data_IF_101070667619
#
_entry.id   IF_101070667619
#
_cell.length_a   1.000
_cell.length_b   1.000
_cell.length_c   1.000
_cell.angle_alpha   90.00
_cell.angle_beta   90.00
_cell.angle_gamma   90.00
#
_symmetry.space_group_name_H-M   'P 1'
#
loop_
_entity.id
_entity.type
_entity.pdbx_description
1 polymer ?
#
# COMPACT_ATOMS: atom_id res chain seq x y z
N UNK A 1 18.59 25.45 20.54
CA UNK A 1 17.72 25.88 19.22
C UNK A 1 16.23 25.94 19.41
N UNK A 2 15.43 26.32 20.67
CA UNK A 2 13.88 26.34 20.63
C UNK A 2 13.59 27.92 20.38
N UNK A 3 13.74 28.96 20.76
CA UNK A 3 13.83 30.51 20.82
C UNK A 3 14.25 31.18 19.80
N UNK A 4 14.50 31.17 18.50
CA UNK A 4 14.67 32.00 17.30
C UNK A 4 13.53 31.97 16.29
N UNK A 5 12.21 31.31 16.73
CA UNK A 5 10.72 31.46 15.51
C UNK A 5 9.89 31.86 16.55
N UNK A 6 9.86 32.81 17.53
CA UNK A 6 8.88 32.84 18.49
C UNK A 6 8.61 34.55 18.26
N UNK A 7 8.96 35.28 16.79
CA UNK A 7 8.80 36.48 16.51
C UNK A 7 8.47 37.01 14.84
N UNK A 8 7.44 36.33 14.96
CA UNK A 8 6.23 37.12 14.14
C UNK A 8 4.87 36.54 13.48
N UNK A 9 4.44 37.64 14.83
CA UNK A 9 3.20 37.41 15.16
C UNK A 9 2.83 39.02 14.94
N UNK A 10 1.79 38.97 13.77
CA UNK A 10 1.12 40.40 13.82
C UNK A 10 -0.02 39.67 14.06
N UNK A 11 -0.11 40.24 15.37
CA UNK A 11 -1.71 40.51 16.20
C UNK A 11 -2.34 41.03 15.09
N UNK A 12 -3.63 40.46 14.12
CA UNK A 12 -4.32 41.38 13.03
C UNK A 12 -4.83 40.23 12.17
N UNK A 13 -5.94 39.79 12.42
CA UNK A 13 -6.56 38.63 11.53
C UNK A 13 -6.52 37.51 11.25
N UNK A 14 -6.99 36.68 12.14
CA UNK A 14 -7.02 35.46 12.26
C UNK A 14 -8.45 35.30 11.20
N UNK A 15 -8.52 35.79 10.21
CA UNK A 15 -9.37 34.84 9.34
C UNK A 15 -9.20 33.38 8.75
N UNK A 16 -10.15 32.31 9.44
CA UNK A 16 -10.03 31.05 8.95
C UNK A 16 -9.27 31.09 7.55
N UNK A 17 -8.36 30.38 7.62
CA UNK A 17 -7.67 30.14 6.40
C UNK A 17 -8.53 28.83 5.71
N UNK A 18 -9.89 28.55 5.17
CA UNK A 18 -10.49 27.94 4.65
C UNK A 18 -9.15 26.94 4.35
N UNK A 19 -8.89 25.51 4.30
CA UNK A 19 -8.20 25.12 3.70
C UNK A 19 -9.15 24.42 2.55
N UNK A 20 -8.31 24.21 1.23
CA UNK A 20 -9.09 24.04 0.04
C UNK A 20 -9.88 22.54 0.07
N UNK A 21 -10.99 22.40 0.37
CA UNK A 21 -11.44 20.90 0.81
C UNK A 21 -11.23 19.86 -0.64
N UNK A 22 -10.49 20.19 -1.35
CA UNK A 22 -9.97 19.20 -2.42
C UNK A 22 -8.60 18.90 -1.77
N UNK A 23 -7.75 19.27 -0.76
CA UNK A 23 -6.71 18.92 -0.51
C UNK A 23 -6.75 17.93 0.89
N UNK A 24 -7.65 17.49 1.03
CA UNK A 24 -8.44 16.64 2.36
C UNK A 24 -9.10 15.74 1.27
N UNK A 25 -9.63 15.91 0.18
CA UNK A 25 -10.26 14.71 -0.24
C UNK A 25 -10.12 13.38 -0.54
N UNK A 26 -10.87 11.98 -0.52
CA UNK A 26 -10.31 11.02 -0.54
C UNK A 26 -10.12 10.48 -2.06
N UNK A 27 -10.40 11.51 -3.04
CA UNK A 27 -10.06 11.06 -4.28
C UNK A 27 -8.10 11.96 -4.59
N UNK A 28 -8.35 12.92 -4.05
CA UNK A 28 -6.63 13.35 -3.89
C UNK A 28 -5.65 12.26 -3.53
N UNK A 29 -5.94 12.05 -1.94
CA UNK A 29 -4.99 11.09 -1.37
C UNK A 29 -4.68 9.82 -1.82
N UNK A 30 -5.87 9.18 -2.51
CA UNK A 30 -5.78 8.22 -3.73
C UNK A 30 -4.94 8.30 -4.51
N UNK A 31 -4.93 9.15 -5.15
CA UNK A 31 -4.36 9.84 -6.41
C UNK A 31 -3.01 10.06 -6.17
N UNK A 32 -2.70 10.75 -5.40
CA UNK A 32 -1.51 10.99 -4.34
C UNK A 32 -0.54 9.70 -4.51
N UNK A 33 -1.07 8.54 -3.55
CA UNK A 33 -0.62 7.66 -3.20
C UNK A 33 -0.19 6.58 -4.14
N UNK A 34 -1.85 6.68 -5.43
CA UNK A 34 -1.41 5.68 -6.42
C UNK A 34 -0.44 6.41 -7.60
N UNK A 35 0.20 7.84 -7.40
CA UNK A 35 1.13 7.87 -8.22
C UNK A 35 2.39 8.06 -7.59
N UNK A 36 2.38 7.78 -6.10
CA UNK A 36 3.69 7.57 -5.44
C UNK A 36 4.34 5.73 -5.57
N UNK A 37 3.23 4.84 -5.84
CA UNK A 37 3.16 3.63 -6.39
C UNK A 37 3.44 3.65 -7.61
N UNK A 38 3.06 4.65 -8.66
CA UNK A 38 3.62 4.27 -9.79
C UNK A 38 4.88 5.02 -9.89
N UNK A 39 5.32 5.61 -9.48
CA UNK A 39 6.52 6.57 -9.64
C UNK A 39 7.44 5.53 -8.76
N UNK A 40 7.56 4.62 -8.07
CA UNK A 40 8.84 3.61 -7.08
C UNK A 40 8.98 2.52 -8.57
N UNK A 41 7.51 1.70 -9.09
CA UNK A 41 7.08 1.04 -9.76
C UNK A 41 8.25 1.49 -11.01
N UNK A 42 7.47 2.37 -11.38
CA UNK A 42 8.54 3.01 -12.67
C UNK A 42 9.84 3.06 -12.99
N UNK A 43 10.34 3.75 -11.61
CA UNK A 43 11.89 3.97 -11.06
C UNK A 43 12.68 2.77 -11.25
N UNK A 44 12.02 1.72 -10.66
CA UNK A 44 12.48 0.59 -10.21
C UNK A 44 12.75 -0.42 -11.34
N UNK A 45 11.98 -0.64 -12.41
CA UNK A 45 11.71 -1.17 -13.72
C UNK A 45 12.97 0.03 -14.75
N UNK A 46 12.93 0.92 -14.85
CA UNK A 46 13.58 1.66 -15.63
C UNK A 46 15.12 1.46 -15.45
N UNK A 47 15.38 0.79 -13.99
CA UNK A 47 16.62 0.61 -13.97
C UNK A 47 17.39 -0.50 -14.05
N UNK A 48 16.00 -1.81 -14.18
CA UNK A 48 16.62 -2.86 -14.46
C UNK A 48 17.18 -3.34 -16.02
N UNK A 49 17.09 -2.83 -17.44
CA UNK A 49 17.57 -2.43 -18.42
C UNK A 49 18.40 -2.14 -18.56
N UNK A 50 18.78 -0.85 -17.89
CA UNK A 50 19.53 0.81 -18.10
C UNK A 50 21.35 0.22 -17.66
N UNK A 51 21.04 -0.58 -16.60
CA UNK A 51 22.27 -1.26 -15.53
C UNK A 51 23.30 -1.82 -15.84
N UNK A 52 22.88 -3.35 -16.58
CA UNK A 52 23.73 -3.76 -17.19
C UNK A 52 24.74 -3.32 -17.99
N UNK A 53 24.22 -2.14 -19.14
CA UNK A 53 25.27 -1.15 -20.29
C UNK A 53 26.28 -0.29 -19.41
N UNK A 54 25.61 -0.12 -18.04
CA UNK A 54 26.95 0.74 -17.27
C UNK A 54 27.53 0.38 -16.83
N UNK A 55 27.35 -0.98 -15.96
CA UNK A 55 28.42 -1.47 -16.08
C UNK A 55 29.45 -2.59 -16.86
N UNK A 56 28.95 -2.38 -18.14
CA UNK A 56 29.78 -2.51 -19.20
C UNK A 56 30.72 -1.13 -19.71
N UNK A 57 30.19 -0.43 -19.47
CA UNK A 57 31.00 1.19 -19.72
C UNK A 57 32.09 1.38 -18.69
N UNK A 58 31.70 1.15 -17.65
CA UNK A 58 32.53 1.34 -16.33
C UNK A 58 33.71 -0.05 -16.05
N UNK A 59 33.87 -1.33 -17.22
CA UNK A 59 34.72 -2.06 -17.74
C UNK A 59 34.51 -2.95 -16.83
N UNK A 60 33.37 -3.07 -15.78
CA UNK A 60 32.97 -4.43 -14.23
C UNK A 60 33.03 -5.75 -15.46
N UNK A 61 33.70 -6.55 -15.07
CA UNK A 61 33.32 -8.06 -15.43
C UNK A 61 32.35 -8.83 -14.56
N UNK A 62 31.47 -9.51 -15.02
CA UNK A 62 30.59 -10.72 -14.30
C UNK A 62 29.39 -9.59 -14.07
N UNK A 63 29.14 -9.05 -15.33
CA UNK A 63 28.02 -8.06 -15.04
C UNK A 63 26.67 -8.50 -14.99
N UNK A 64 26.16 -9.69 -15.02
CA UNK A 64 24.98 -10.71 -14.54
C UNK A 64 24.97 -10.58 -13.03
N UNK A 65 25.85 -11.23 -12.58
CA UNK A 65 25.96 -11.49 -11.09
C UNK A 65 25.79 -9.93 -9.92
N UNK A 66 26.76 -8.69 -11.37
CA UNK A 66 26.72 -7.39 -10.38
C UNK A 66 25.23 -7.31 -10.57
N UNK A 67 24.58 -6.99 -11.79
CA UNK A 67 23.04 -6.74 -11.55
C UNK A 67 22.01 -7.04 -11.10
N UNK A 68 22.37 -8.47 -10.78
CA UNK A 68 21.57 -9.74 -9.75
C UNK A 68 21.65 -9.16 -8.50
N UNK A 69 22.88 -8.60 -7.52
CA UNK A 69 23.50 -8.14 -6.56
C UNK A 69 22.86 -6.56 -6.38
N UNK A 70 22.91 -5.90 -7.35
CA UNK A 70 22.01 -4.72 -7.17
C UNK A 70 20.19 -4.68 -6.90
N UNK A 71 19.50 -5.60 -7.61
CA UNK A 71 18.82 -5.45 -7.34
C UNK A 71 18.55 -6.36 -6.10
N UNK A 72 19.35 -7.29 -5.58
CA UNK A 72 18.77 -7.72 -4.54
C UNK A 72 19.26 -7.02 -3.16
N UNK A 73 20.31 -5.93 -3.42
CA UNK A 73 20.28 -4.88 -2.46
C UNK A 73 19.08 -3.92 -1.97
N UNK A 74 18.02 -3.69 -2.81
CA UNK A 74 16.85 -3.06 -2.69
C UNK A 74 16.21 -4.13 -2.43
N UNK A 75 15.70 -5.44 -2.22
CA UNK A 75 15.11 -6.33 -1.65
C UNK A 75 15.48 -6.82 0.00
N UNK A 76 16.62 -6.66 -0.18
CA UNK A 76 17.14 -6.70 0.84
C UNK A 76 16.72 -5.21 1.96
N UNK A 77 17.22 -4.81 1.69
CA UNK A 77 17.22 -3.15 2.24
C UNK A 77 15.29 -3.03 2.57
N UNK A 78 14.37 -3.61 1.87
CA UNK A 78 12.96 -3.93 2.37
C UNK A 78 12.56 -4.70 2.98
N UNK A 79 13.27 -5.62 2.93
CA UNK A 79 12.54 -7.46 3.74
C UNK A 79 13.55 -6.33 5.66
N UNK A 80 14.11 -5.80 5.41
CA UNK A 80 15.01 -5.46 6.71
C UNK A 80 14.50 -4.01 7.82
N UNK A 81 14.27 -3.56 6.91
CA UNK A 81 13.73 -2.25 7.32
C UNK A 81 12.04 -1.51 7.62
N UNK A 82 11.32 -2.67 6.49
CA UNK A 82 9.98 -2.38 6.56
C UNK A 82 9.39 -2.48 8.19
N UNK A 83 9.66 -3.90 8.79
CA UNK A 83 8.87 -4.09 10.26
C UNK A 83 9.26 -3.00 11.05
N UNK A 84 10.51 -2.45 11.25
CA UNK A 84 10.95 -1.53 12.17
C UNK A 84 10.22 -0.50 12.16
N UNK A 85 10.07 -0.16 10.48
CA UNK A 85 9.77 0.98 9.85
C UNK A 85 8.23 1.33 10.66
N UNK A 86 7.32 0.26 10.72
CA UNK A 86 6.43 0.24 10.64
C UNK A 86 5.89 0.67 12.16
N UNK A 87 6.43 0.03 13.51
CA UNK A 87 6.55 -0.17 14.62
C UNK A 87 6.88 1.40 15.07
N UNK A 88 7.83 1.85 14.62
CA UNK A 88 8.42 3.23 14.62
C UNK A 88 7.42 4.18 14.08
N UNK A 89 6.52 4.42 13.39
CA UNK A 89 5.81 5.09 12.64
C UNK A 89 4.28 4.85 13.18
N UNK A 90 3.85 3.83 13.62
CA UNK A 90 2.83 3.66 13.98
C UNK A 90 2.48 4.48 15.51
N UNK A 91 3.16 4.96 16.36
CA UNK A 91 3.57 5.52 17.38
C UNK A 91 3.11 7.57 16.86
N UNK A 92 3.32 7.52 15.32
CA UNK A 92 3.22 8.75 15.33
C UNK A 92 2.43 8.88 14.25
N UNK A 93 0.92 10.05 14.69
CA UNK A 93 0.07 10.34 14.49
C UNK A 93 -0.02 11.07 13.39
N UNK A 94 0.90 11.65 12.36
CA UNK A 94 0.84 12.45 11.36
C UNK A 94 1.55 11.63 10.39
N UNK A 95 1.43 11.14 9.06
CA UNK A 95 1.74 10.39 8.23
C UNK A 95 2.88 10.49 6.91
N UNK A 96 1.98 11.93 6.73
CA UNK A 96 2.86 13.08 5.51
C UNK A 96 4.40 13.23 6.08
N UNK A 97 4.90 13.74 6.86
CA UNK A 97 6.09 13.88 7.41
C UNK A 97 7.13 13.14 7.02
N UNK A 98 6.89 11.70 7.25
CA UNK A 98 7.57 10.16 7.11
C UNK A 98 7.86 10.10 5.46
N UNK A 99 6.11 10.22 4.97
CA UNK A 99 6.55 10.52 3.41
C UNK A 99 7.17 10.81 2.51
N UNK A 100 7.24 12.22 3.23
CA UNK A 100 7.81 13.41 2.45
C UNK A 100 9.42 12.58 2.29
N UNK A 101 9.66 12.72 3.33
CA UNK A 101 11.33 12.17 3.91
C UNK A 101 11.31 10.87 3.21
N UNK A 102 10.95 9.75 2.79
CA UNK A 102 10.85 8.97 1.84
C UNK A 102 10.82 9.83 0.30
N UNK A 103 10.01 10.09 -0.68
CA UNK A 103 10.17 10.44 -1.33
C UNK A 103 11.83 11.40 -1.62
N UNK A 104 12.13 12.21 -0.62
CA UNK A 104 13.49 12.80 -0.79
C UNK A 104 14.76 11.95 -0.38
N UNK A 105 14.78 10.63 -0.10
CA UNK A 105 15.27 9.87 -0.11
C UNK A 105 15.47 8.68 -0.92
N UNK A 106 14.41 8.74 -1.72
CA UNK A 106 14.27 8.38 -3.06
C UNK A 106 14.63 9.30 -4.10
N UNK A 107 14.86 10.40 -3.79
CA UNK A 107 15.59 11.64 -4.99
C UNK A 107 17.32 11.49 -4.62
N UNK A 108 17.47 11.38 -3.38
CA UNK A 108 18.86 11.03 -3.33
C UNK A 108 19.65 9.61 -3.92
N UNK A 109 18.87 8.91 -4.00
CA UNK A 109 18.95 7.66 -4.60
C UNK A 109 18.96 7.81 -5.88
N UNK A 110 18.53 8.38 -6.77
CA UNK A 110 18.25 8.51 -7.96
C UNK A 110 19.52 9.96 -8.56
N UNK A 111 19.99 11.18 -8.16
CA UNK A 111 20.78 11.71 -7.40
C UNK A 111 22.50 11.08 -7.41
N UNK A 112 22.59 10.20 -6.74
CA UNK A 112 23.47 9.27 -6.60
C UNK A 112 24.25 8.29 -8.10
N UNK A 113 22.50 7.62 -8.50
CA UNK A 113 22.88 6.78 -9.74
C UNK A 113 22.74 8.11 -11.17
N UNK A 114 22.77 8.99 -10.95
CA UNK A 114 23.32 9.86 -12.06
C UNK A 114 24.65 10.36 -12.13
N UNK A 115 25.19 10.04 -10.95
CA UNK A 115 26.88 10.42 -10.27
C UNK A 115 27.22 9.64 -10.19
N UNK A 116 27.01 8.00 -10.34
CA UNK A 116 27.60 7.08 -10.43
C UNK A 116 28.82 7.00 -11.21
N UNK A 117 30.48 6.39 -10.11
CA UNK A 117 31.40 6.21 -11.36
C UNK A 117 31.87 4.97 -10.40
N UNK A 118 31.28 4.39 -9.82
CA UNK A 118 31.88 2.95 -8.63
C UNK A 118 30.33 2.60 -8.62
N UNK A 119 30.77 0.84 -8.65
CA UNK A 119 29.76 0.01 -8.60
C UNK A 119 28.82 -0.17 -6.98
N UNK A 120 29.78 0.46 -5.84
CA UNK A 120 29.28 0.32 -4.58
C UNK A 120 28.09 1.61 -4.19
N UNK A 121 28.68 2.34 -5.01
CA UNK A 121 27.72 3.62 -4.94
C UNK A 121 26.45 3.51 -5.84
N UNK A 122 26.27 2.63 -6.92
CA UNK A 122 25.29 1.90 -7.20
C UNK A 122 24.60 1.12 -6.03
N UNK A 123 24.60 0.28 -5.11
CA UNK A 123 24.32 -0.40 -4.28
C UNK A 123 24.13 0.68 -3.27
N UNK A 124 24.71 1.32 -2.59
CA UNK A 124 24.23 2.20 -1.35
C UNK A 124 22.95 3.16 -2.13
N UNK A 125 23.10 3.63 -3.33
CA UNK A 125 21.92 3.88 -3.75
C UNK A 125 20.60 3.17 -3.99
N UNK A 126 20.43 1.95 -4.22
CA UNK A 126 19.67 0.61 -4.15
C UNK A 126 19.27 1.01 -2.68
N UNK A 127 20.00 1.01 -1.62
CA UNK A 127 19.45 0.29 -0.31
C UNK A 127 18.77 1.79 0.16
N UNK A 128 19.25 3.08 -0.37
CA UNK A 128 18.10 4.67 0.42
C UNK A 128 16.72 4.05 -0.83
N UNK A 129 17.06 3.61 -1.83
CA UNK A 129 15.44 3.30 -3.11
C UNK A 129 14.99 2.19 -1.98
N UNK A 130 15.52 1.00 -1.56
CA UNK A 130 14.81 -0.05 -1.20
C UNK A 130 14.06 0.58 0.38
N UNK A 131 15.13 1.36 0.99
CA UNK A 131 14.38 2.06 2.20
C UNK A 131 12.95 2.97 2.15
N UNK A 132 13.47 4.40 1.05
CA UNK A 132 12.37 4.44 0.64
C UNK A 132 11.09 3.94 0.68
N UNK A 133 11.43 2.85 -0.57
CA UNK A 133 10.13 2.37 -1.16
C UNK A 133 9.44 1.93 0.36
N UNK A 134 9.75 1.19 1.05
CA UNK A 134 8.86 0.55 2.24
C UNK A 134 8.07 1.28 2.83
N UNK A 135 8.56 2.78 3.27
CA UNK A 135 7.73 3.81 3.59
C UNK A 135 6.39 4.28 2.56
N UNK A 136 6.92 4.42 1.43
CA UNK A 136 5.96 4.85 0.41
C UNK A 136 5.10 3.99 0.07
N UNK A 137 4.72 2.57 0.01
CA UNK A 137 4.25 1.43 0.09
C UNK A 137 3.13 0.97 1.13
N UNK A 138 4.13 0.89 2.35
CA UNK A 138 3.35 0.59 3.77
C UNK A 138 3.00 2.30 4.24
N UNK A 139 3.36 3.33 4.51
CA UNK A 139 2.34 4.66 5.08
C UNK A 139 1.49 5.07 4.58
N UNK A 140 1.64 4.64 2.53
CA UNK A 140 0.81 4.98 1.56
C UNK A 140 -0.87 4.19 1.46
N UNK A 141 -0.86 2.69 1.68
CA UNK A 141 -1.45 2.30 1.52
C UNK A 141 -1.86 2.27 2.99
N UNK A 142 -1.43 2.17 4.19
CA UNK A 142 -2.39 2.65 5.85
C UNK A 142 -2.95 3.97 5.39
N UNK A 143 -2.07 5.05 4.39
CA UNK A 143 -3.21 5.81 4.50
C UNK A 143 -4.49 6.52 3.75
N UNK A 144 -4.92 5.65 2.87
CA UNK A 144 -5.63 5.12 2.02
C UNK A 144 -6.57 4.85 3.22
N UNK A 145 -6.44 3.55 3.88
CA UNK A 145 -7.79 2.89 4.98
C UNK A 145 -8.03 3.76 5.72
N UNK A 146 -6.82 4.54 6.14
CA UNK A 146 -7.36 5.43 7.59
C UNK A 146 -8.33 6.77 6.56
N UNK A 147 -8.23 7.06 5.80
CA UNK A 147 -9.03 8.41 4.74
C UNK A 147 -10.25 8.20 4.32
N UNK A 148 -10.25 6.66 3.75
CA UNK A 148 -11.32 6.64 3.16
C UNK A 148 -12.63 6.00 3.92
N UNK A 149 -13.54 5.64 3.32
CA UNK A 149 -15.04 5.12 3.95
C UNK A 149 -14.27 3.53 3.32
N UNK A 150 -15.10 2.54 4.51
CA UNK A 150 -14.51 1.68 4.37
C UNK A 150 -15.67 1.02 3.73
N UNK A 151 -16.75 0.90 2.79
CA UNK A 151 -17.68 0.95 2.27
C UNK A 151 -16.44 0.57 0.04
N UNK A 152 -15.67 1.79 0.43
CA UNK A 152 -14.60 1.58 -0.89
C UNK A 152 -13.72 1.93 -0.92
N UNK A 153 -13.06 0.99 0.44
CA UNK A 153 -11.68 1.01 0.38
C UNK A 153 -10.78 -0.06 -0.23
N UNK A 154 -11.62 -1.04 -0.78
CA UNK A 154 -11.21 -1.82 -1.91
C UNK A 154 -11.05 -1.58 -3.03
N UNK A 155 -11.74 -0.96 -3.96
CA UNK A 155 -11.98 0.15 -5.14
C UNK A 155 -10.47 1.06 -4.58
N UNK A 156 -10.25 1.98 -3.59
CA UNK A 156 -9.06 2.89 -4.06
C UNK A 156 -7.94 2.52 -3.58
N UNK A 157 -7.84 1.02 -2.93
CA UNK A 157 -6.68 -0.09 -2.99
C UNK A 157 -6.68 -0.12 -4.22
N UNK A 158 -7.01 -0.76 -5.35
CA UNK A 158 -7.32 -1.31 -6.38
C UNK A 158 -6.85 -0.29 -7.73
N UNK A 159 -7.62 0.95 -7.53
CA UNK A 159 -6.81 1.97 -7.93
C UNK A 159 -5.25 2.10 -7.61
N UNK A 160 -4.94 2.34 -6.76
CA UNK A 160 -3.43 2.17 -5.98
C UNK A 160 -2.80 0.99 -6.90
N UNK A 161 -3.00 -0.15 -6.61
CA UNK A 161 -2.52 -0.90 -7.45
C UNK A 161 -2.36 -1.13 -9.03
N UNK A 162 -3.61 -0.58 -9.49
CA UNK A 162 -3.56 -0.03 -10.91
C UNK A 162 -2.38 0.83 -11.29
N UNK A 163 -1.93 1.74 -10.58
CA UNK A 163 -0.81 2.83 -11.23
C UNK A 163 0.23 1.65 -10.92
N UNK A 164 1.20 1.00 -9.41
CA UNK A 164 2.15 0.21 -9.50
C UNK A 164 2.55 -0.95 -10.79
N UNK A 165 1.39 -1.52 -11.74
CA UNK A 165 0.84 -1.93 -12.51
C UNK A 165 1.44 -1.25 -14.00
N UNK A 166 1.04 -0.01 -14.34
CA UNK A 166 1.31 1.10 -15.28
C UNK A 166 2.85 1.25 -14.75
N UNK A 167 3.43 1.28 -14.16
CA UNK A 167 4.88 1.84 -13.60
C UNK A 167 5.39 0.65 -14.27
N UNK A 168 5.39 -0.01 -13.62
CA UNK A 168 5.87 -1.61 -14.49
C UNK A 168 6.04 -1.71 -15.62
N UNK A 169 4.97 -1.31 -16.10
CA UNK A 169 4.87 -1.19 -17.82
C UNK A 169 5.49 -0.35 -18.59
N UNK A 170 5.38 0.91 -18.32
CA UNK A 170 5.85 1.83 -18.86
C UNK A 170 7.44 2.23 -18.57
N UNK A 171 8.01 1.70 -17.50
CA UNK A 171 9.28 1.78 -17.04
C UNK A 171 10.06 0.79 -17.83
N UNK A 172 10.70 -0.03 -17.97
CA UNK A 172 11.55 -0.89 -19.12
C UNK A 172 11.94 -0.22 -20.31
N UNK A 173 10.58 0.28 -20.67
CA UNK A 173 10.61 0.81 -22.28
C UNK A 173 10.70 2.45 -22.32
N UNK A 174 10.31 2.91 -21.14
CA UNK A 174 10.93 4.28 -21.59
C UNK A 174 12.64 4.21 -20.77
N UNK A 175 12.76 3.58 -19.59
CA UNK A 175 14.54 3.42 -19.48
C UNK A 175 15.42 2.83 -21.00
N UNK A 176 14.92 2.12 -21.36
CA UNK A 176 16.03 1.62 -22.69
C UNK A 176 15.71 2.43 -23.82
N UNK A 177 14.53 3.27 -23.94
CA UNK A 177 14.25 4.29 -24.95
C UNK A 177 15.24 5.68 -24.34
N UNK A 178 15.26 6.17 -23.45
CA UNK A 178 15.83 7.34 -23.03
C UNK A 178 17.46 6.82 -23.03
N UNK A 179 17.74 5.73 -22.64
CA UNK A 179 19.16 5.33 -22.37
C UNK A 179 20.15 5.22 -23.39
N UNK A 180 19.56 4.62 -24.80
CA UNK A 180 19.61 5.25 -26.08
C UNK A 180 19.29 6.80 -26.64
N UNK A 181 18.68 7.21 -26.49
CA UNK A 181 18.68 9.04 -26.69
C UNK A 181 19.60 9.88 -26.65
N UNK A 182 19.62 9.52 -24.76
CA UNK A 182 20.02 11.05 -24.00
C UNK A 182 21.73 10.13 -23.33
N UNK A 183 21.70 8.82 -23.23
CA UNK A 183 22.97 8.10 -22.73
C UNK A 183 22.25 7.90 -21.42
N UNK A 184 23.53 7.69 -20.73
CA UNK A 184 22.98 7.39 -19.00
C UNK A 184 22.59 8.03 -17.85
N UNK A 185 22.48 9.34 -18.00
CA UNK A 185 21.89 10.41 -17.33
C UNK A 185 20.53 10.40 -17.78
N UNK A 186 20.13 10.05 -19.16
CA UNK A 186 18.65 10.42 -19.71
C UNK A 186 17.29 9.83 -18.85
N UNK A 187 17.52 8.80 -18.44
CA UNK A 187 16.52 7.89 -17.79
C UNK A 187 16.23 8.18 -16.24
N UNK A 188 17.61 8.65 -15.80
CA UNK A 188 17.12 9.26 -14.22
C UNK A 188 17.06 10.29 -13.81
N UNK A 189 17.52 11.23 -14.93
CA UNK A 189 16.85 12.68 -15.02
C UNK A 189 15.32 12.56 -14.98
N UNK A 190 14.22 11.64 -15.97
CA UNK A 190 13.13 11.62 -16.10
C UNK A 190 12.64 11.28 -15.14
N UNK A 191 13.68 10.23 -14.45
CA UNK A 191 12.97 9.75 -12.56
C UNK A 191 12.62 10.70 -11.83
N UNK A 192 14.05 11.73 -11.48
CA UNK A 192 14.04 12.65 -11.27
C UNK A 192 12.99 13.77 -11.05
N UNK A 193 12.43 13.89 -12.38
CA UNK A 193 11.20 14.91 -12.55
C UNK A 193 9.99 14.36 -12.44
N UNK A 194 9.65 13.07 -12.23
CA UNK A 194 8.49 12.40 -12.61
C UNK A 194 8.22 12.70 -10.32
N UNK A 195 9.65 12.05 -9.66
CA UNK A 195 9.80 12.06 -8.18
C UNK A 195 9.48 13.63 -7.88
N UNK A 196 10.00 14.20 -8.24
CA UNK A 196 9.42 15.67 -7.74
C UNK A 196 8.25 15.94 -8.29
N UNK A 197 7.22 15.47 -8.98
CA UNK A 197 6.27 15.79 -9.01
C UNK A 197 5.32 15.04 -8.50
N UNK A 198 5.72 13.78 -7.80
CA UNK A 198 5.35 13.14 -6.72
C UNK A 198 5.47 13.90 -5.25
N UNK A 199 6.88 14.42 -5.05
CA UNK A 199 6.91 14.99 -4.10
C UNK A 199 5.86 16.31 -3.62
N UNK A 200 6.18 17.33 -4.92
CA UNK A 200 5.47 18.33 -5.05
C UNK A 200 3.45 17.72 -4.73
N UNK A 201 2.95 17.21 -5.12
CA UNK A 201 1.54 16.72 -5.00
C UNK A 201 1.48 15.51 -3.49
N UNK A 202 2.23 15.27 -2.57
CA UNK A 202 2.70 14.95 -1.51
C UNK A 202 2.67 16.32 -0.48
N UNK A 203 3.49 17.13 -0.82
CA UNK A 203 3.47 18.36 0.06
C UNK A 203 2.30 19.25 -0.24
N UNK A 204 1.02 19.09 -1.29
CA UNK A 204 -0.23 19.44 -1.01
C UNK A 204 -0.69 18.60 -0.15
N UNK A 205 -0.98 17.43 0.37
CA UNK A 205 -1.64 16.40 0.60
C UNK A 205 -2.29 17.06 2.33
N UNK A 206 -3.06 17.28 2.58
CA UNK A 206 -3.58 17.59 3.86
C UNK A 206 -4.22 16.49 4.72
N UNK A 207 -3.94 16.11 5.82
CA UNK A 207 -4.63 14.76 6.54
C UNK A 207 -5.91 15.07 7.35
N UNK A 208 -6.88 14.76 6.91
CA UNK A 208 -8.31 14.50 7.60
C UNK A 208 -8.25 14.70 8.70
N UNK A 209 -7.60 13.89 9.22
CA UNK A 209 -6.98 14.12 10.55
C UNK A 209 -6.58 15.16 11.42
N UNK A 210 -5.85 16.12 10.25
CA UNK A 210 -5.48 17.61 10.80
C UNK A 210 -6.41 18.51 10.99
N UNK A 211 -7.99 18.38 10.32
CA UNK A 211 -8.54 19.04 10.28
C UNK A 211 -9.24 19.49 11.95
N UNK A 212 -9.23 20.21 12.53
CA UNK A 212 -9.77 20.60 13.89
C UNK A 212 -10.99 19.74 13.47
N UNK A 213 -11.80 19.13 14.52
CA UNK A 213 -13.26 18.54 13.76
C UNK A 213 -14.11 19.67 14.51
N UNK A 214 -14.50 21.01 13.98
CA UNK A 214 -15.66 21.55 14.05
C UNK A 214 -16.15 21.03 15.27
N UNK A 215 -15.89 21.37 16.51
CA UNK A 215 -16.97 21.36 17.90
C UNK A 215 -18.63 20.82 17.16
N UNK A 216 -18.64 19.94 16.86
CA UNK A 216 -20.50 19.71 16.36
C UNK A 216 -20.80 20.54 17.50
N UNK A 217 -21.45 21.94 17.30
CA UNK A 217 -22.20 22.74 17.78
C UNK A 217 -23.04 21.67 18.52
N UNK A 218 -23.20 21.55 19.84
CA UNK A 218 -24.21 20.58 20.96
C UNK A 218 -25.38 21.07 19.91
N UNK A 219 -26.11 19.99 19.74
CA UNK A 219 -27.53 19.72 18.83
C UNK A 219 -28.41 20.45 20.04
N UNK A 220 -28.73 21.26 19.67
CA UNK A 220 -29.70 22.12 19.98
C UNK A 220 -30.60 21.22 20.74
N UNK A 221 -30.83 20.82 21.89
CA UNK A 221 -31.91 20.21 21.84
C UNK A 221 -33.05 21.01 21.80
N UNK A 222 -34.18 20.67 20.75
CA UNK A 222 -35.70 21.60 20.44
C UNK A 222 -36.11 21.82 21.87
N UNK A 223 -36.19 23.22 21.95
CA UNK A 223 -36.78 23.32 22.98
C UNK A 223 -38.15 23.45 22.45
N UNK A 224 -38.87 22.89 23.25
CA UNK A 224 -40.45 22.40 23.52
C UNK A 224 -40.77 24.05 23.49
N UNK A 225 -41.79 23.95 22.27
CA UNK A 225 -42.30 25.45 22.03
C UNK A 225 -42.99 25.35 22.76
N UNK A 226 -43.39 26.42 23.79
CA UNK A 226 -44.53 26.06 24.58
C UNK A 226 -45.70 26.72 24.45
N UNK A 227 -46.37 25.27 24.63
CA UNK A 227 -47.71 26.07 24.01
C UNK A 227 -48.70 26.77 25.19
N UNK A 228 -49.05 28.11 24.64
CA UNK A 228 -49.80 29.24 25.60
C UNK A 228 -50.93 28.44 25.82
N UNK A 229 -51.18 28.54 27.36
CA UNK A 229 -52.73 28.67 28.11
C UNK A 229 -53.60 28.18 26.90
N UNK A 230 -54.65 26.98 27.45
CA UNK A 230 -56.14 27.73 27.36
C UNK A 230 -56.50 27.27 28.77
N UNK A 231 -57.12 27.88 29.83
CA UNK A 231 -57.62 27.61 30.88
C UNK A 231 -59.05 27.62 30.77
N UNK A 232 -59.34 26.23 31.65
CA UNK A 232 -61.19 26.25 32.28
C UNK A 232 -60.80 25.51 32.94
N UNK A 233 -60.89 26.02 34.54
CA UNK A 233 -61.34 25.28 35.81
C UNK A 233 -62.70 24.27 35.20
N UNK A 234 -62.55 23.34 36.94
CA UNK A 234 -63.52 23.04 38.02
C UNK A 234 -62.73 22.09 38.84
N UNK A 235 -63.11 23.09 39.99
CA UNK A 235 -63.49 22.44 40.84
C UNK A 235 -62.90 21.19 42.00
N UNK A 236 -62.49 21.45 43.37
CA UNK A 236 -62.49 20.83 44.72
C UNK A 236 -63.01 20.10 45.37
N UNK A 237 -62.20 18.82 45.98
CA UNK A 237 -62.51 18.48 46.96
C UNK A 237 -63.47 17.38 47.55
N UNK A 238 -63.24 17.05 48.81
CA UNK A 238 -62.30 16.22 49.72
C UNK A 238 -62.70 14.91 50.27
N UNK A 239 -61.63 13.87 51.07
CA UNK A 239 -61.89 12.86 52.26
C UNK A 239 -61.76 11.67 52.08
N UNK A 240 -61.00 10.79 52.88
CA UNK A 240 -61.33 10.70 54.00
C UNK A 240 -59.91 9.70 54.79
N UNK A 241 -59.58 9.99 55.92
CA UNK A 241 -58.94 9.08 56.86
C UNK A 241 -58.35 7.85 56.88
N UNK A 242 -57.08 7.11 57.17
CA UNK A 242 -56.36 6.54 58.04
C UNK A 242 -56.96 4.94 57.85
N UNK A 243 -56.13 3.89 58.95
CA UNK A 243 -55.35 2.89 58.45
C UNK A 243 -55.69 1.37 59.08
N UNK A 244 -54.65 0.47 58.34
CA UNK A 244 -54.73 -0.88 58.75
C UNK A 244 -53.76 -1.78 57.61
N UNK A 245 -52.42 -2.04 57.60
CA UNK A 245 -52.02 -3.43 58.54
C UNK A 245 -52.10 -4.41 57.14
N UNK A 246 -50.81 -5.02 56.70
CA UNK A 246 -50.32 -6.46 55.92
C UNK A 246 -50.61 -6.42 54.64
N UNK A 247 -49.94 -6.51 53.69
CA UNK A 247 -49.08 -7.87 52.93
C UNK A 247 -47.70 -7.34 51.88
N UNK A 248 -46.95 -8.98 51.93
CA UNK A 248 -45.66 -8.45 51.88
C UNK A 248 -45.63 -8.31 49.86
N UNK A 249 -44.52 -8.24 49.57
CA UNK A 249 -44.16 -8.60 48.10
C UNK A 249 -44.45 -7.64 46.95
N UNK A 250 -43.89 -6.50 46.63
CA UNK A 250 -43.57 -6.43 45.26
C UNK A 250 -41.95 -5.21 44.92
N UNK A 251 -41.52 -5.93 44.30
CA UNK A 251 -39.96 -5.33 43.41
C UNK A 251 -39.78 -4.06 43.54
N UNK A 252 -38.77 -3.60 44.04
CA UNK A 252 -38.94 -2.12 43.79
C UNK A 252 -38.00 -2.12 42.46
N UNK A 253 -38.54 -1.73 41.81
CA UNK A 253 -37.91 -0.98 41.04
C UNK A 253 -38.27 0.83 40.96
N UNK A 254 -36.69 1.58 41.17
CA UNK A 254 -36.33 2.80 40.98
C UNK A 254 -35.54 3.13 41.10
N UNK A 255 -34.49 3.69 40.30
CA UNK A 255 -33.16 3.75 40.29
C UNK A 255 -32.53 4.04 39.18
N UNK A 256 -33.11 4.86 37.70
CA UNK A 256 -32.54 4.79 36.80
C UNK A 256 -31.18 5.37 36.87
N UNK A 257 -29.61 4.90 36.34
CA UNK A 257 -28.76 5.73 35.80
C UNK A 257 -28.93 6.29 34.64
N UNK A 258 -29.41 7.72 34.82
CA UNK A 258 -29.05 8.07 33.33
C UNK A 258 -28.09 8.18 32.44
N UNK A 259 -28.09 6.84 30.98
CA UNK A 259 -27.62 6.27 29.80
C UNK A 259 -27.24 7.40 29.19
N UNK A 260 -26.20 8.80 29.84
CA UNK A 260 -25.31 9.62 29.49
C UNK A 260 -24.17 9.25 28.77
N UNK A 261 -24.25 8.99 27.32
CA UNK A 261 -23.62 8.65 26.41
C UNK A 261 -22.00 9.29 26.53
N UNK A 262 -21.23 8.41 27.51
CA UNK A 262 -19.93 8.76 27.54
C UNK A 262 -19.49 7.52 26.60
N UNK A 263 -18.81 8.48 25.71
CA UNK A 263 -17.91 7.71 24.58
C UNK A 263 -16.28 7.20 25.35
N UNK A 264 -16.57 6.25 26.06
CA UNK A 264 -15.15 6.19 26.87
C UNK A 264 -13.92 5.99 25.67
N UNK A 265 -13.23 6.69 25.64
CA UNK A 265 -11.89 6.70 24.90
C UNK A 265 -11.28 6.00 25.01
N UNK A 266 -11.76 4.52 24.20
CA UNK A 266 -10.89 3.54 25.01
C UNK A 266 -9.60 3.30 24.31
N UNK A 267 -8.27 3.44 25.05
CA UNK A 267 -7.16 3.57 24.83
C UNK A 267 -6.96 2.29 24.51
N UNK A 268 -6.43 2.69 23.20
CA UNK A 268 -5.71 1.64 22.46
C UNK A 268 -4.61 0.86 22.61
N UNK A 269 -4.42 -0.66 23.23
CA UNK A 269 -3.72 -1.03 24.06
C UNK A 269 -2.30 -1.52 23.04
N UNK A 270 -1.48 -0.41 23.41
CA UNK A 270 0.30 -0.37 22.49
C UNK A 270 0.88 -1.84 22.55
N UNK A 271 1.20 -2.34 21.98
CA UNK A 271 2.11 -4.03 22.21
C UNK A 271 3.66 -3.23 22.18
N UNK A 272 4.09 -4.28 22.53
CA UNK A 272 5.84 -3.96 22.48
C UNK A 272 6.16 -4.36 20.82
N UNK A 273 7.03 -4.45 19.99
CA UNK A 273 7.63 -4.13 18.74
C UNK A 273 7.54 -5.91 18.37
N UNK A 274 8.02 -6.32 19.79
CA UNK A 274 8.02 -7.61 19.81
C UNK A 274 6.39 -8.70 19.55
N UNK A 275 5.58 -8.60 20.30
CA UNK A 275 5.13 -8.61 20.44
C UNK A 275 3.29 -8.13 19.06
N UNK A 276 4.14 -7.19 18.38
CA UNK A 276 3.08 -7.20 17.21
C UNK A 276 3.52 -8.06 16.33
N UNK A 277 4.81 -8.53 15.76
CA UNK A 277 5.40 -9.41 15.11
C UNK A 277 4.68 -10.69 15.53
N UNK A 278 4.90 -11.55 16.59
CA UNK A 278 4.44 -12.66 17.40
C UNK A 278 2.83 -12.69 17.35
N UNK A 279 2.27 -11.44 17.03
CA UNK A 279 0.98 -11.54 16.82
C UNK A 279 0.10 -11.55 15.96
N UNK A 280 1.19 -10.55 14.57
CA UNK A 280 0.98 -10.47 12.96
C UNK A 280 1.07 -12.13 12.61
N UNK A 281 2.43 -13.02 12.91
CA UNK A 281 2.14 -14.24 12.27
C UNK A 281 1.11 -15.55 13.27
N UNK A 282 0.94 -14.52 14.44
CA UNK A 282 -0.57 -15.47 14.99
C UNK A 282 -1.45 -15.27 14.70
N UNK A 283 -2.33 -14.42 14.15
CA UNK A 283 -3.30 -14.48 13.80
C UNK A 283 -3.88 -15.37 12.31
N UNK A 284 -4.69 -16.06 12.00
CA UNK A 284 -4.70 -16.54 11.10
C UNK A 284 -4.92 -16.08 9.87
N UNK A 285 -6.02 -15.27 9.63
CA UNK A 285 -6.36 -13.94 8.69
C UNK A 285 -5.37 -13.49 8.14
N UNK A 286 -3.98 -12.79 9.07
CA UNK A 286 -3.18 -12.42 8.99
C UNK A 286 -2.03 -12.91 7.93
N UNK A 287 -1.80 -14.42 8.64
CA UNK A 287 -0.99 -15.35 8.03
C UNK A 287 -1.50 -16.00 6.77
N UNK A 288 -2.57 -16.37 6.67
CA UNK A 288 -3.64 -16.30 4.88
C UNK A 288 -3.06 -15.34 4.38
N UNK A 289 -3.13 -13.84 4.43
CA UNK A 289 -3.26 -12.80 3.60
C UNK A 289 -1.28 -12.76 3.05
N UNK A 290 -0.56 -12.87 4.06
CA UNK A 290 0.95 -12.87 4.10
C UNK A 290 1.35 -14.14 3.46
N UNK A 291 0.61 -15.49 3.54
CA UNK A 291 1.29 -16.78 2.59
C UNK A 291 1.04 -16.29 1.30
N UNK A 292 -0.37 -15.77 0.89
CA UNK A 292 -0.68 -15.58 -0.28
C UNK A 292 -0.16 -14.71 -0.96
N UNK A 293 0.44 -13.92 -0.52
CA UNK A 293 1.31 -12.74 -1.16
C UNK A 293 2.58 -13.27 -1.45
N UNK A 294 3.18 -13.73 -0.64
CA UNK A 294 4.22 -14.82 -0.94
C UNK A 294 4.36 -15.63 -1.66
N UNK A 295 3.28 -16.56 -1.82
CA UNK A 295 2.85 -17.50 -2.91
C UNK A 295 2.84 -16.74 -4.04
N UNK A 296 2.08 -15.68 -4.50
CA UNK A 296 1.66 -14.73 -5.57
C UNK A 296 2.91 -14.08 -6.62
N UNK A 297 3.64 -13.70 -5.53
CA UNK A 297 5.03 -12.88 -5.63
C UNK A 297 6.45 -14.67 -6.16
N UNK A 298 6.02 -15.61 -5.87
CA UNK A 298 7.27 -16.97 -6.00
C UNK A 298 6.72 -16.93 -7.33
N UNK A 299 5.80 -16.99 -7.69
CA UNK A 299 4.73 -17.17 -9.33
C UNK A 299 5.54 -16.12 -10.45
N UNK A 300 5.55 -15.03 -9.97
CA UNK A 300 6.12 -14.32 -10.41
C UNK A 300 7.13 -14.16 -10.87
N UNK A 301 8.17 -14.13 -10.05
CA UNK A 301 9.41 -13.63 -9.80
C UNK A 301 10.13 -15.21 -10.54
N UNK A 302 9.38 -16.62 -10.67
CA UNK A 302 9.98 -17.57 -11.37
C UNK A 302 9.61 -17.54 -12.77
N UNK A 303 8.69 -16.71 -13.09
CA UNK A 303 7.96 -17.20 -14.49
C UNK A 303 8.95 -15.54 -15.65
N UNK A 304 9.09 -14.40 -14.72
CA UNK A 304 9.71 -13.26 -15.87
C UNK A 304 11.15 -14.00 -16.50
N UNK A 305 12.21 -14.62 -15.86
CA UNK A 305 13.31 -15.06 -16.08
C UNK A 305 12.83 -16.36 -17.01
N UNK A 306 12.40 -17.24 -16.54
CA UNK A 306 11.89 -18.45 -17.06
C UNK A 306 11.13 -17.75 -18.52
N UNK A 307 10.37 -17.72 -18.70
CA UNK A 307 9.43 -17.14 -20.21
C UNK A 307 10.58 -16.26 -21.23
N UNK A 308 11.38 -15.65 -20.56
CA UNK A 308 12.22 -15.27 -21.80
C UNK A 308 13.16 -16.53 -22.54
N UNK A 309 13.84 -17.55 -21.61
CA UNK A 309 14.87 -18.45 -21.74
C UNK A 309 13.64 -19.32 -22.34
N UNK A 310 12.06 -19.74 -22.54
CA UNK A 310 11.45 -20.73 -22.54
C UNK A 310 11.03 -20.09 -24.42
N UNK A 311 11.26 -19.18 -24.58
CA UNK A 311 10.34 -18.54 -25.81
C UNK A 311 11.84 -18.66 -26.89
N UNK A 312 12.80 -18.43 -26.34
CA UNK A 312 14.09 -18.56 -27.03
C UNK A 312 14.23 -20.05 -27.57
N UNK A 313 14.54 -20.84 -26.53
CA UNK A 313 14.84 -22.01 -26.89
C UNK A 313 13.35 -23.12 -27.14
N UNK A 314 12.40 -22.91 -26.89
CA UNK A 314 11.26 -23.72 -27.53
C UNK A 314 10.43 -23.27 -28.91
N UNK A 315 10.75 -21.77 -28.86
CA UNK A 315 10.11 -21.40 -30.58
C UNK A 315 10.77 -20.53 -30.99
N UNK A 316 12.11 -20.82 -30.62
CA UNK A 316 13.47 -19.62 -32.10
C UNK A 316 12.64 -18.09 -31.54
N UNK A 317 11.78 -18.10 -30.63
CA UNK A 317 11.62 -16.46 -30.63
C UNK A 317 12.42 -14.81 -29.67
N UNK A 318 12.85 -13.97 -30.83
CA UNK A 318 14.04 -13.31 -30.25
C UNK A 318 13.36 -12.22 -28.83
N UNK A 319 13.87 -11.46 -28.57
CA UNK A 319 13.26 -10.46 -26.91
C UNK A 319 12.37 -9.89 -27.20
N UNK A 320 12.62 -9.25 -28.88
CA UNK A 320 11.32 -8.47 -28.94
C UNK A 320 10.09 -8.51 -29.14
N UNK A 321 9.58 -10.22 -29.91
CA UNK A 321 8.68 -10.97 -29.79
C UNK A 321 8.21 -11.34 -28.21
N UNK A 322 9.49 -11.43 -27.07
CA UNK A 322 8.96 -11.89 -25.92
C UNK A 322 8.22 -10.42 -24.80
N UNK A 323 8.80 -9.35 -25.13
CA UNK A 323 8.02 -7.80 -24.80
C UNK A 323 7.23 -7.74 -25.19
N UNK A 324 6.56 -7.98 -26.29
CA UNK A 324 5.01 -8.01 -27.04
C UNK A 324 4.62 -8.94 -26.41
N UNK A 325 4.40 -9.89 -26.30
CA UNK A 325 3.86 -11.08 -24.77
C UNK A 325 3.74 -10.38 -23.79
N UNK A 326 4.68 -9.99 -22.88
CA UNK A 326 4.29 -9.22 -21.79
C UNK A 326 3.54 -8.14 -21.68
N UNK A 327 3.91 -6.84 -22.78
CA UNK A 327 2.64 -5.62 -22.65
C UNK A 327 1.45 -6.30 -23.32
N UNK A 328 1.12 -7.10 -23.90
CA UNK A 328 -0.09 -8.05 -24.10
C UNK A 328 -1.05 -8.59 -23.12
N UNK A 329 0.10 -9.15 -22.14
CA UNK A 329 -0.33 -9.53 -21.00
C UNK A 329 -0.82 -8.87 -19.70
N UNK A 330 0.00 -7.82 -19.80
CA UNK A 330 -0.22 -6.71 -18.92
C UNK A 330 -1.57 -5.47 -18.77
N UNK A 331 -1.45 -5.37 -19.90
CA UNK A 331 -2.55 -4.59 -20.54
C UNK A 331 -3.79 -4.69 -19.91
N UNK A 332 -4.30 -6.25 -20.00
CA UNK A 332 -5.75 -6.57 -18.91
C UNK A 332 -5.44 -6.12 -17.93
N UNK A 333 -4.47 -6.82 -17.08
CA UNK A 333 -4.32 -6.00 -15.65
C UNK A 333 -4.46 -4.70 -14.80
N UNK A 334 -4.30 -3.44 -16.02
CA UNK A 334 -4.49 -2.48 -15.56
C UNK A 334 -5.70 -2.21 -15.02
N UNK A 335 -6.77 -2.71 -15.57
CA UNK A 335 -8.07 -2.55 -15.24
C UNK A 335 -8.78 -3.40 -14.29
N UNK A 336 -7.82 -4.61 -13.91
CA UNK A 336 -8.20 -5.76 -12.97
C UNK A 336 -8.17 -4.85 -11.26
N UNK A 337 -7.28 -4.42 -11.35
CA UNK A 337 -7.12 -3.89 -9.82
C UNK A 337 -8.78 -3.16 -9.53
N UNK A 338 -9.36 -1.93 -10.20
CA UNK A 338 -10.28 -1.45 -10.06
C UNK A 338 -11.33 -2.73 -9.62
N UNK A 339 -11.15 -3.21 -10.61
CA UNK A 339 -12.85 -3.99 -10.83
C UNK A 339 -13.10 -5.36 -9.20
N UNK A 340 -11.67 -5.75 -9.03
CA UNK A 340 -11.83 -6.88 -7.80
C UNK A 340 -11.43 -5.90 -6.96
N UNK A 341 -11.04 -4.80 -6.50
CA UNK A 341 -11.24 -4.09 -5.73
C UNK A 341 -12.93 -3.82 -5.23
N UNK A 342 -13.14 -2.92 -6.44
CA UNK A 342 -15.04 -2.99 -5.75
C UNK A 342 -15.43 -4.09 -5.65
N UNK A 343 -15.24 -5.84 -6.05
CA UNK A 343 -16.27 -6.82 -5.87
C UNK A 343 -15.69 -7.19 -4.45
N UNK A 344 -14.36 -7.20 -4.00
CA UNK A 344 -13.91 -6.88 -2.98
C UNK A 344 -15.01 -6.68 -1.86
N UNK A 345 -15.25 -4.88 -2.34
CA UNK A 345 -15.75 -3.99 -1.23
C UNK A 345 -17.30 -4.60 -1.16
N UNK A 346 -17.78 -5.45 -2.23
CA UNK A 346 -19.16 -5.98 -2.15
C UNK A 346 -19.29 -7.13 -1.89
N UNK A 347 -18.59 -7.81 -2.28
CA UNK A 347 -18.70 -9.74 -1.73
C UNK A 347 -18.36 -10.46 -0.69
N UNK A 348 -16.77 -9.42 -0.60
CA UNK A 348 -15.77 -9.62 0.58
C UNK A 348 -14.30 -10.38 -0.13
N UNK A 349 -13.95 -10.17 0.61
CA UNK A 349 -12.37 -10.07 0.28
C UNK A 349 -12.21 -12.10 0.28
N UNK A 350 -12.60 -12.53 1.27
CA UNK A 350 -12.46 -13.82 2.02
C UNK A 350 -13.06 -14.87 0.78
N UNK A 351 -13.97 -14.76 -0.38
CA UNK A 351 -14.50 -15.16 -1.08
C UNK A 351 -13.61 -14.93 -2.65
N UNK A 352 -13.30 -13.41 -2.41
CA UNK A 352 -12.62 -13.20 -4.14
C UNK A 352 -11.48 -14.05 -4.15
N UNK A 353 -10.40 -13.71 -2.72
CA UNK A 353 -8.97 -14.63 -2.98
C UNK A 353 -8.24 -15.68 -3.48
N UNK A 354 -9.92 -17.21 -2.69
CA UNK A 354 -9.10 -17.86 -3.09
C UNK A 354 -10.01 -18.27 -4.37
N UNK A 355 -11.12 -17.54 -4.97
CA UNK A 355 -11.73 -18.20 -6.23
C UNK A 355 -11.03 -17.39 -7.04
N UNK A 356 -9.72 -16.26 -7.17
CA UNK A 356 -9.08 -15.95 -8.44
C UNK A 356 -7.88 -16.77 -7.87
N UNK A 357 -7.60 -17.16 -6.52
CA UNK A 357 -6.33 -18.05 -6.65
C UNK A 357 -6.60 -19.27 -7.42
N UNK A 358 -7.96 -19.98 -6.97
CA UNK A 358 -8.15 -21.10 -7.82
C UNK A 358 -8.07 -20.97 -9.36
N UNK A 359 -8.77 -20.37 -9.78
CA UNK A 359 -8.60 -20.04 -11.43
C UNK A 359 -7.43 -19.04 -11.84
N UNK A 360 -6.38 -19.29 -11.26
CA UNK A 360 -4.83 -19.21 -11.51
C UNK A 360 -4.77 -20.33 -11.99
N UNK A 361 -4.61 -20.85 -11.10
CA UNK A 361 -4.12 -22.25 -10.71
C UNK A 361 -4.12 -23.14 -11.92
N UNK A 362 -5.30 -23.94 -12.92
CA UNK A 362 -5.13 -24.48 -14.50
C UNK A 362 -4.45 -24.04 -15.37
N UNK A 363 -4.01 -22.52 -15.50
CA UNK A 363 -3.26 -21.93 -16.55
C UNK A 363 -1.35 -21.69 -16.42
N UNK A 364 -1.41 -22.43 -14.85
CA UNK A 364 0.22 -22.50 -14.43
C UNK A 364 0.03 -23.89 -15.35
N UNK A 365 -0.45 -24.65 -14.55
CA UNK A 365 -0.37 -26.08 -15.16
C UNK A 365 -0.40 -26.30 -16.74
N UNK A 366 -0.95 -25.36 -17.50
CA UNK A 366 -1.50 -25.19 -18.66
C UNK A 366 0.27 -24.62 -19.67
N UNK A 367 0.84 -23.99 -18.82
CA UNK A 367 1.60 -23.33 -19.62
C UNK A 367 2.76 -24.49 -19.45
N UNK A 368 3.23 -25.65 -18.97
CA UNK A 368 3.74 -26.30 -18.95
C UNK A 368 3.92 -27.07 -20.84
N UNK A 369 2.63 -26.93 -21.34
CA UNK A 369 2.44 -27.44 -22.78
C UNK A 369 3.51 -26.61 -24.18
N UNK A 370 4.24 -27.39 -24.68
CA UNK A 370 5.21 -26.96 -25.68
C UNK A 370 4.18 -26.68 -26.81
N UNK A 371 3.41 -27.64 -27.35
CA UNK A 371 2.95 -27.59 -28.99
C UNK A 371 2.09 -26.31 -29.20
N UNK A 372 1.72 -25.43 -28.53
CA UNK A 372 1.23 -23.99 -29.16
C UNK A 372 1.61 -22.90 -28.12
N UNK A 373 2.14 -22.17 -28.76
CA UNK A 373 3.43 -20.74 -28.88
C UNK A 373 1.72 -19.89 -28.75
N UNK A 374 0.59 -19.72 -29.45
CA UNK A 374 -0.15 -19.24 -28.83
C UNK A 374 -1.34 -19.62 -27.39
N UNK A 375 -1.46 -20.96 -27.50
CA UNK A 375 -2.25 -21.39 -26.35
C UNK A 375 -1.43 -21.27 -24.71
N UNK A 376 -0.03 -21.17 -25.08
CA UNK A 376 1.25 -20.72 -24.10
C UNK A 376 0.99 -19.03 -23.84
N UNK A 377 1.23 -17.96 -24.60
CA UNK A 377 0.64 -16.81 -24.69
C UNK A 377 -1.19 -16.27 -23.61
N UNK A 378 -1.84 -17.58 -24.57
CA UNK A 378 -3.14 -17.09 -23.81
C UNK A 378 -3.28 -17.46 -22.16
N UNK A 379 -2.46 -18.75 -22.16
CA UNK A 379 -2.58 -19.31 -20.94
C UNK A 379 -1.79 -18.25 -19.77
N UNK A 380 -0.56 -17.70 -20.07
CA UNK A 380 0.48 -16.52 -19.65
C UNK A 380 -0.87 -15.77 -19.16
N UNK A 381 -1.78 -14.91 -20.16
CA UNK A 381 -2.30 -13.72 -19.76
C UNK A 381 -3.59 -13.84 -18.63
N UNK A 382 -4.21 -15.40 -19.01
CA UNK A 382 -4.73 -15.72 -17.75
C UNK A 382 -4.28 -15.49 -16.49
N UNK A 383 -3.38 -16.61 -16.73
CA UNK A 383 -2.74 -16.46 -15.35
C UNK A 383 -2.38 -15.25 -14.70
N UNK A 384 -1.99 -14.32 -15.68
CA UNK A 384 -1.46 -13.47 -14.37
C UNK A 384 -2.39 -12.62 -14.24
N UNK A 385 -4.09 -12.24 -15.06
CA UNK A 385 -4.68 -11.73 -14.89
C UNK A 385 -5.47 -12.14 -13.61
N UNK A 386 -5.56 -13.52 -13.44
CA UNK A 386 -5.94 -14.02 -11.75
C UNK A 386 -5.14 -14.04 -10.88
N UNK A 387 -3.75 -14.39 -11.45
CA UNK A 387 -2.92 -14.24 -10.31
C UNK A 387 -3.11 -12.42 -9.64
N UNK A 388 -2.52 -11.66 -10.71
CA UNK A 388 -3.00 -9.67 -10.15
C UNK A 388 -4.41 -9.75 -9.79
N UNK A 389 -5.55 -10.40 -9.85
CA UNK A 389 -6.94 -10.21 -9.16
C UNK A 389 -7.03 -10.07 -7.69
N UNK A 390 -5.68 -10.71 -6.99
CA UNK A 390 -5.90 -10.82 -5.44
C UNK A 390 -5.23 -9.91 -4.65
N UNK A 391 -4.76 -9.14 -5.45
CA UNK A 391 -4.09 -8.04 -4.90
C UNK A 391 -4.36 -6.65 -3.95
N UNK A 392 -5.68 -6.43 -5.10
CA UNK A 392 -6.63 -5.54 -4.17
C UNK A 392 -7.26 -6.18 -3.31
N UNK A 393 -7.47 -7.32 -3.22
CA UNK A 393 -8.59 -7.78 -2.08
C UNK A 393 -7.55 -8.04 -0.91
N UNK A 394 -6.88 -8.13 -0.81
CA UNK A 394 -5.58 -8.52 0.00
C UNK A 394 -5.46 -7.07 0.73
N UNK A 395 -5.35 -6.24 0.43
CA UNK A 395 -5.95 -4.96 0.87
C UNK A 395 -6.67 -4.56 1.51
N UNK A 396 -7.72 -5.39 1.67
CA UNK A 396 -9.05 -5.11 2.13
C UNK A 396 -8.80 -5.96 3.17
N UNK A 397 -8.10 -7.28 3.46
CA UNK A 397 -8.14 -7.84 4.39
C UNK A 397 -7.18 -7.40 5.16
N UNK A 398 -6.21 -6.35 4.99
CA UNK A 398 -5.82 -5.74 5.68
C UNK A 398 -6.77 -5.12 6.73
N UNK A 399 -7.60 -3.96 6.12
CA UNK A 399 -8.49 -3.44 7.29
C UNK A 399 -9.24 -4.09 8.12
N UNK A 400 -9.68 -5.54 7.36
CA UNK A 400 -10.48 -6.56 8.14
C UNK A 400 -9.45 -6.76 9.52
N UNK A 401 -8.47 -7.48 9.40
CA UNK A 401 -7.69 -8.30 10.20
C UNK A 401 -7.39 -6.63 11.59
N UNK A 402 -7.01 -5.71 11.45
CA UNK A 402 -6.55 -4.62 11.98
C UNK A 402 -7.91 -4.01 12.84
N UNK A 403 -8.94 -4.63 12.14
CA UNK A 403 -10.70 -4.28 12.96
C UNK A 403 -11.02 -4.57 14.28
N UNK A 404 -10.68 -6.43 13.73
CA UNK A 404 -10.74 -7.41 15.00
C UNK A 404 -9.52 -7.56 15.94
N UNK A 405 -8.29 -6.76 15.82
CA UNK A 405 -7.61 -7.13 16.31
C UNK A 405 -6.37 -6.27 17.62
N UNK A 406 -7.51 -5.94 18.49
CA UNK A 406 -6.36 -4.46 19.04
C UNK A 406 -4.90 -4.63 19.31
N UNK A 407 -4.23 -3.52 19.01
CA UNK A 407 -3.02 -3.66 19.45
C UNK A 407 -2.50 -3.70 17.74
N UNK A 408 -2.56 -3.71 16.63
CA UNK A 408 -2.08 -4.12 14.89
C UNK A 408 -3.22 -2.71 14.36
N UNK A 409 -1.89 -2.28 13.71
CA UNK A 409 -2.70 -1.21 13.22
C UNK A 409 -2.10 -1.78 11.40
N UNK A 410 -2.48 -1.19 10.60
CA UNK A 410 -2.69 -1.13 8.80
C UNK A 410 -1.71 -1.07 8.29
N UNK A 411 -0.90 -0.08 8.69
CA UNK A 411 0.80 -0.31 8.81
C UNK A 411 1.66 -1.35 8.94
N UNK A 412 1.15 -1.90 10.52
CA UNK A 412 1.92 -3.50 10.45
C UNK A 412 1.54 -4.78 9.18
N UNK A 413 0.25 -4.38 8.98
CA UNK A 413 -0.17 -5.80 8.10
C UNK A 413 0.62 -5.47 6.64
N UNK A 414 0.42 -4.19 6.35
CA UNK A 414 0.89 -3.79 4.89
C UNK A 414 2.58 -3.86 4.82
N UNK A 415 3.09 -3.52 5.99
CA UNK A 415 4.60 -4.23 6.80
C UNK A 415 4.80 -5.58 6.64
N UNK A 416 4.58 -6.13 6.73
CA UNK A 416 4.55 -7.55 6.95
C UNK A 416 3.83 -8.24 5.61
N UNK A 417 3.13 -7.78 4.47
CA UNK A 417 3.10 -8.01 3.25
C UNK A 417 4.15 -7.70 2.48
N UNK A 418 4.54 -6.04 2.86
CA UNK A 418 6.18 -6.17 1.96
C UNK A 418 7.30 -6.80 2.08
N UNK A 419 7.50 -7.33 3.58
CA UNK A 419 8.23 -8.16 4.22
C UNK A 419 8.22 -9.53 3.15
N UNK A 420 7.44 -10.26 2.89
CA UNK A 420 6.60 -11.41 2.50
C UNK A 420 7.22 -10.72 0.92
N UNK A 421 6.87 -10.09 -0.03
CA UNK A 421 7.30 -9.63 -1.16
C UNK A 421 8.64 -9.44 -1.20
N UNK A 422 9.05 -9.06 -0.33
CA UNK A 422 10.57 -8.47 -0.91
C UNK A 422 11.50 -9.88 -0.63
N UNK A 423 11.26 -11.05 0.73
CA UNK A 423 11.52 -12.32 0.94
C UNK A 423 11.50 -13.35 -0.55
N UNK A 424 10.20 -12.80 -0.60
CA UNK A 424 9.99 -13.92 -2.50
C UNK A 424 10.75 -13.33 -3.70
N UNK A 425 11.04 -12.23 -3.64
CA UNK A 425 11.57 -12.05 -4.91
C UNK A 425 13.30 -12.05 -4.77
N UNK A 426 14.30 -11.78 -3.19
CA UNK A 426 15.11 -12.75 -2.83
C UNK A 426 15.91 -14.13 -3.16
N UNK A 427 14.56 -15.08 -2.97
CA UNK A 427 14.95 -15.99 -3.29
C UNK A 427 14.52 -16.55 -4.73
N UNK A 428 13.59 -15.74 -5.19
CA UNK A 428 13.69 -16.12 -7.01
C UNK A 428 14.86 -15.50 -7.57
N UNK A 429 15.74 -14.56 -7.11
CA UNK A 429 16.76 -14.05 -7.70
C UNK A 429 17.70 -15.21 -7.35
N UNK A 430 18.04 -15.74 -6.25
CA UNK A 430 18.77 -16.86 -5.40
C UNK A 430 18.90 -17.93 -6.54
N UNK A 431 17.69 -19.00 -6.98
CA UNK A 431 18.05 -19.73 -7.91
C UNK A 431 18.56 -19.30 -9.31
N UNK A 432 18.01 -17.86 -9.82
CA UNK A 432 18.90 -17.50 -11.30
C UNK A 432 20.30 -17.38 -11.24
N UNK A 433 21.19 -17.38 -9.91
CA UNK A 433 22.32 -17.02 -9.54
C UNK A 433 23.32 -17.98 -9.21
N UNK A 434 22.51 -19.14 -8.73
CA UNK A 434 22.65 -20.77 -8.66
C UNK A 434 22.84 -21.57 -10.05
N UNK A 435 21.75 -21.14 -11.08
CA UNK A 435 21.78 -21.75 -12.47
C UNK A 435 22.57 -20.82 -13.41
N UNK A 436 22.94 -19.92 -12.95
CA UNK A 436 23.98 -19.09 -13.66
C UNK A 436 25.21 -19.87 -13.44
N UNK A 437 25.80 -19.95 -12.03
CA UNK A 437 26.87 -20.72 -11.75
C UNK A 437 27.06 -21.78 -12.42
N UNK A 438 25.80 -22.70 -12.27
CA UNK A 438 26.20 -24.07 -13.31
C UNK A 438 26.62 -23.84 -14.04
N UNK A 439 25.91 -22.85 -15.04
CA UNK A 439 26.21 -22.69 -16.58
C UNK A 439 27.67 -22.30 -16.44
N UNK A 440 28.07 -21.70 -15.93
CA UNK A 440 29.37 -21.02 -15.95
C UNK A 440 30.83 -22.13 -16.14
N UNK A 441 30.55 -23.05 -14.67
CA UNK A 441 31.31 -24.32 -14.60
C UNK A 441 31.19 -25.61 -15.22
N UNK A 442 30.40 -24.99 -16.78
CA UNK A 442 30.16 -26.16 -18.19
C UNK A 442 30.72 -25.74 -19.00
N UNK A 443 31.15 -24.40 -19.22
CA UNK A 443 31.67 -24.05 -20.18
C UNK A 443 33.45 -23.38 -19.91
#
# INVERSE_FOLDING_TARGET
>A
MRKVFSSFTPEGDRGHRKVPRWRSSTWYITSVVTYGAWTEAFVYMVGVPVIPFRLEDLGYTHISTKSSWFLFAYCIAISVYTLPNAILLDRKLWRRGPMIIATCAMQLSLLLLILVKRYWVMILARIIQGLSCTVIWSVGFALICENVDKKIIGRQLGIAFTGSHLGNVVGPAAGSGLYTAFGWKGPWVLCMGVCSIELLARWLVIEQKDIPMAKQEPEVPLETIPQRGDATSRVVAPSRQNPSEEEEEEVQRHGTPDKGTAQVKKEKKQLSPVEVIITLFSIPRSLTAIGVNFASGMIIGAIDPTLTLRFRDEWGKDSHFVGLVYLATIAPVLFTGVVTGHLADRFGAEWLIPTTSLLSAPFCLLMILKKSIIGFIISFGFMNLFLNCTLAPIGVEVSAVTRDNEGISELHQFAALNVAWGNCTIVSAGHQSADSASLVVSI
#
